data_IF_688846896802
#
_entry.id   IF_688846896802
#
_cell.length_a   1.000
_cell.length_b   1.000
_cell.length_c   1.000
_cell.angle_alpha   90.00
_cell.angle_beta   90.00
_cell.angle_gamma   90.00
#
_symmetry.space_group_name_H-M   'P 1'
#
loop_
_entity.id
_entity.type
_entity.pdbx_description
1 polymer ?
#
# COMPACT_ATOMS: atom_id res chain seq x y z
N UNK A 1 -8.15 18.06 9.26
CA UNK A 1 -8.52 17.91 7.69
C UNK A 1 -7.28 17.07 6.61
N UNK A 2 -7.72 16.25 5.91
CA UNK A 2 -6.43 15.75 5.10
C UNK A 2 -6.81 15.77 3.49
N UNK A 3 -6.18 16.62 3.18
CA UNK A 3 -5.80 16.82 1.69
C UNK A 3 -5.24 15.91 0.65
N UNK A 4 -5.82 15.58 0.05
CA UNK A 4 -5.31 14.53 -0.99
C UNK A 4 -5.27 15.02 -2.83
N UNK A 5 -3.80 14.50 -3.08
CA UNK A 5 -3.83 15.05 -4.33
C UNK A 5 -4.48 14.64 -5.38
N UNK A 6 -4.68 15.44 -6.24
CA UNK A 6 -5.62 15.40 -7.86
C UNK A 6 -4.88 14.84 -8.76
N UNK A 7 -5.16 14.15 -9.83
CA UNK A 7 -4.09 13.70 -10.43
C UNK A 7 -5.16 13.33 -11.71
N UNK A 8 -4.32 13.61 -12.98
CA UNK A 8 -5.43 13.45 -14.08
C UNK A 8 -5.18 11.52 -15.06
N UNK A 9 -5.68 11.63 -15.79
CA UNK A 9 -6.07 9.80 -16.47
C UNK A 9 -4.88 9.26 -16.53
N UNK A 10 -3.75 10.10 -16.51
CA UNK A 10 -2.23 9.88 -17.24
C UNK A 10 -1.08 9.22 -15.66
N UNK A 11 -1.83 9.39 -14.47
CA UNK A 11 -1.22 9.98 -13.33
C UNK A 11 -0.23 11.07 -13.25
N UNK A 12 -0.48 12.28 -13.80
CA UNK A 12 -0.02 13.32 -13.70
C UNK A 12 -0.78 14.34 -12.56
N UNK A 13 0.21 15.08 -11.75
CA UNK A 13 -0.36 15.37 -10.46
C UNK A 13 -0.73 16.77 -11.10
N UNK A 14 -1.83 17.35 -10.50
CA UNK A 14 -2.99 18.51 -10.85
C UNK A 14 -2.70 19.49 -9.64
N UNK A 15 -2.80 20.81 -9.88
CA UNK A 15 -2.76 21.79 -8.92
C UNK A 15 -4.48 21.96 -8.55
N UNK A 16 -4.54 20.48 -7.95
CA UNK A 16 -5.60 20.14 -7.06
C UNK A 16 -5.76 19.74 -6.35
N UNK A 17 -6.64 19.65 -5.35
CA UNK A 17 -6.94 18.81 -4.15
C UNK A 17 -8.57 18.61 -3.72
N UNK A 18 -8.64 17.28 -3.17
CA UNK A 18 -9.55 17.11 -2.42
C UNK A 18 -9.69 16.46 -0.91
N UNK A 19 -10.84 16.95 -0.43
CA UNK A 19 -10.85 16.49 0.97
C UNK A 19 -11.08 15.34 1.23
N UNK A 20 -10.37 14.30 1.77
CA UNK A 20 -10.34 12.93 2.25
C UNK A 20 -11.65 12.67 2.94
N UNK A 21 -12.47 11.91 2.34
CA UNK A 21 -14.14 11.71 3.34
C UNK A 21 -14.36 10.22 2.64
N UNK A 22 -16.01 9.85 3.68
CA UNK A 22 -16.02 8.45 2.89
C UNK A 22 -16.00 7.94 1.60
N UNK A 23 -17.04 9.53 1.04
CA UNK A 23 -17.52 9.56 -0.28
C UNK A 23 -17.11 10.19 -1.12
N UNK A 24 -15.67 10.13 -1.18
CA UNK A 24 -14.91 11.77 -2.67
C UNK A 24 -15.38 10.93 -3.93
N UNK A 25 -15.57 11.98 -4.65
CA UNK A 25 -16.20 11.94 -5.88
C UNK A 25 -15.55 12.79 -6.56
N UNK A 26 -14.86 12.43 -7.47
CA UNK A 26 -13.95 13.21 -8.00
C UNK A 26 -14.74 13.38 -9.71
N UNK A 27 -14.49 14.84 -10.69
CA UNK A 27 -15.27 14.83 -11.74
C UNK A 27 -14.66 13.58 -12.47
N UNK A 28 -14.92 13.13 -13.52
CA UNK A 28 -14.47 12.18 -14.73
C UNK A 28 -13.51 12.98 -15.34
N UNK A 29 -12.25 11.63 -15.28
CA UNK A 29 -10.46 12.26 -16.02
C UNK A 29 -9.66 12.52 -14.99
N UNK A 30 -10.70 12.90 -13.19
CA UNK A 30 -9.84 13.22 -12.05
C UNK A 30 -9.92 11.92 -11.12
N UNK A 31 -8.48 11.72 -10.52
CA UNK A 31 -8.04 10.85 -9.68
C UNK A 31 -7.60 11.35 -8.34
N UNK A 32 -7.84 10.54 -7.24
CA UNK A 32 -6.59 10.37 -6.12
C UNK A 32 -5.60 9.28 -6.38
N UNK A 33 -5.13 9.16 -5.55
CA UNK A 33 -3.98 7.96 -5.57
C UNK A 33 -3.69 7.66 -4.51
N UNK A 34 -4.17 5.92 -4.51
CA UNK A 34 -2.98 5.44 -3.06
C UNK A 34 -1.50 4.53 -3.72
N UNK A 35 -1.04 4.17 -2.11
CA UNK A 35 0.30 3.75 -2.80
C UNK A 35 -0.10 2.25 -1.95
N UNK A 36 0.59 1.64 -2.03
CA UNK A 36 0.77 0.14 -1.41
C UNK A 36 2.32 -0.97 -2.11
N UNK A 37 2.44 -1.32 -0.78
CA UNK A 37 4.10 -2.43 -1.01
C UNK A 37 3.89 -3.70 -0.72
N UNK A 38 4.22 -4.82 -1.53
CA UNK A 38 4.70 -6.02 -0.93
C UNK A 38 6.54 -5.78 -0.44
N UNK A 39 6.34 -6.23 0.67
CA UNK A 39 7.56 -6.70 0.81
C UNK A 39 7.59 -7.99 0.93
N UNK A 40 9.26 -8.75 0.93
CA UNK A 40 9.75 -9.67 0.36
C UNK A 40 11.10 -9.81 1.19
N UNK A 41 11.08 -11.13 2.08
CA UNK A 41 12.61 -11.12 2.29
C UNK A 41 13.72 -12.77 2.06
N UNK A 42 14.25 -12.81 2.31
CA UNK A 42 15.27 -13.90 1.70
C UNK A 42 14.86 -15.61 1.77
N UNK A 43 13.79 -15.22 2.03
CA UNK A 43 13.57 -16.65 2.17
C UNK A 43 12.08 -16.56 1.90
N UNK A 44 11.84 -15.86 0.96
CA UNK A 44 10.35 -15.65 0.27
C UNK A 44 8.96 -15.55 0.63
N UNK A 45 9.15 -15.36 2.03
CA UNK A 45 7.72 -14.73 2.78
C UNK A 45 8.05 -13.33 2.48
N UNK A 46 6.20 -13.09 2.35
CA UNK A 46 5.82 -11.96 2.59
C UNK A 46 5.16 -11.63 3.56
N UNK A 47 5.74 -9.53 4.02
CA UNK A 47 4.97 -9.54 5.14
C UNK A 47 3.99 -8.62 5.20
N UNK A 48 2.95 -9.07 5.85
CA UNK A 48 1.71 -8.37 6.31
C UNK A 48 1.39 -8.19 7.53
N UNK A 49 0.19 -7.04 7.70
CA UNK A 49 0.14 -6.50 8.64
C UNK A 49 -1.86 -6.73 9.04
N UNK A 50 -1.97 -6.77 10.44
CA UNK A 50 -3.44 -6.71 10.66
C UNK A 50 -3.60 -5.46 11.13
N UNK A 51 -4.13 -4.39 10.25
CA UNK A 51 -4.88 -3.20 10.78
C UNK A 51 -5.58 -3.14 12.03
N UNK A 52 -5.74 -1.69 12.19
CA UNK A 52 -5.99 -2.06 13.69
C UNK A 52 -7.57 -2.25 13.69
N UNK A 53 -8.10 -2.53 14.92
CA UNK A 53 -9.73 -1.92 15.02
C UNK A 53 -10.79 -1.16 14.66
N UNK A 54 -9.61 0.11 14.53
CA UNK A 54 -10.69 1.63 14.37
C UNK A 54 -10.27 1.56 12.54
N UNK A 55 -9.50 0.96 11.59
CA UNK A 55 -8.99 0.40 10.29
C UNK A 55 -9.89 -0.43 9.71
N UNK A 56 -10.82 -1.65 10.77
CA UNK A 56 -11.58 -2.87 10.19
C UNK A 56 -11.19 -4.20 10.43
N UNK A 57 -10.25 -4.01 11.48
CA UNK A 57 -9.10 -5.37 11.71
C UNK A 57 -9.31 -6.03 10.01
N UNK A 58 -8.46 -5.98 9.35
CA UNK A 58 -8.24 -6.57 7.86
C UNK A 58 -6.96 -6.55 8.04
N UNK A 59 -6.30 -8.31 7.19
CA UNK A 59 -4.77 -8.22 6.90
C UNK A 59 -4.77 -7.50 5.24
N UNK A 60 -3.58 -6.86 5.52
CA UNK A 60 -2.96 -6.01 4.42
C UNK A 60 -1.86 -6.01 4.24
N UNK A 61 -1.45 -5.44 3.18
CA UNK A 61 0.16 -4.63 3.27
C UNK A 61 -0.10 -3.13 3.45
N UNK A 62 1.38 -3.02 3.63
CA UNK A 62 1.17 -1.59 3.85
C UNK A 62 1.31 -0.33 3.15
N UNK A 63 0.57 0.72 3.13
CA UNK A 63 -0.01 1.40 2.02
C UNK A 63 -0.69 2.57 2.77
N UNK A 64 -1.27 3.49 1.86
CA UNK A 64 -2.05 4.96 1.90
C UNK A 64 -2.28 5.58 1.19
N UNK A 65 -3.11 6.82 1.23
CA UNK A 65 -3.11 7.76 0.29
C UNK A 65 -2.49 9.15 0.25
N UNK A 66 -1.89 9.65 -1.42
CA UNK A 66 -1.21 10.35 -1.68
C UNK A 66 -1.49 11.42 -1.05
N UNK A 67 -1.44 12.63 0.09
CA UNK A 67 -1.15 13.82 -0.08
C UNK A 67 -1.08 15.17 -0.91
N UNK A 68 -2.00 15.99 -0.53
CA UNK A 68 -1.83 17.02 -1.88
C UNK A 68 -0.16 17.48 -1.57
N UNK A 69 0.52 17.28 -2.54
CA UNK A 69 1.74 17.95 -3.18
C UNK A 69 3.07 17.04 -2.68
N UNK A 70 2.52 15.93 -2.15
CA UNK A 70 3.85 14.65 -1.76
C UNK A 70 3.61 13.88 -2.88
N UNK A 71 4.65 13.25 -3.16
CA UNK A 71 4.96 12.72 -4.69
C UNK A 71 4.11 11.04 -4.04
N UNK A 72 4.08 9.93 -5.19
CA UNK A 72 3.80 8.39 -4.33
C UNK A 72 5.04 7.86 -3.91
N UNK A 73 6.05 8.03 -4.85
CA UNK A 73 7.23 7.77 -3.81
C UNK A 73 7.55 7.52 -2.33
N UNK A 74 7.38 9.28 -2.25
CA UNK A 74 7.76 9.78 -0.51
C UNK A 74 6.65 9.37 0.13
N UNK A 75 5.27 9.08 -0.27
CA UNK A 75 4.07 8.48 0.35
C UNK A 75 4.75 7.23 0.97
N UNK A 76 5.02 6.55 -0.24
CA UNK A 76 5.03 5.20 0.25
C UNK A 76 6.30 5.04 1.27
N UNK A 77 7.11 5.83 0.72
CA UNK A 77 8.46 5.81 2.02
C UNK A 77 8.32 6.13 3.24
N UNK A 78 7.22 7.12 3.51
CA UNK A 78 6.49 8.07 4.82
C UNK A 78 5.59 6.72 5.64
N UNK A 79 4.53 6.04 4.46
CA UNK A 79 3.94 5.11 5.29
C UNK A 79 4.54 3.78 5.99
N UNK A 80 5.37 3.53 5.28
CA UNK A 80 6.34 2.49 5.76
C UNK A 80 7.00 2.93 6.95
N UNK A 81 7.60 4.39 7.41
CA UNK A 81 8.44 4.91 8.29
C UNK A 81 7.02 4.93 9.54
N UNK A 82 5.85 5.45 8.94
CA UNK A 82 5.04 6.04 10.11
C UNK A 82 4.73 4.52 10.82
N UNK A 83 3.66 3.67 9.80
CA UNK A 83 3.50 2.56 10.06
C UNK A 83 4.16 1.43 11.29
N UNK A 84 5.34 1.12 10.45
CA UNK A 84 6.47 -0.27 10.84
C UNK A 84 7.72 0.40 11.50
N UNK A 85 7.75 1.86 11.31
CA UNK A 85 8.99 2.48 12.20
C UNK A 85 10.41 1.94 11.20
N UNK A 86 10.09 2.15 10.45
CA UNK A 86 11.59 1.67 9.42
C UNK A 86 12.25 2.69 8.51
N UNK A 87 12.99 3.34 8.60
CA UNK A 87 13.58 4.46 7.81
C UNK A 87 14.27 3.43 6.60
N UNK A 88 13.77 3.33 5.45
CA UNK A 88 14.54 2.99 3.92
C UNK A 88 15.04 4.16 3.19
N UNK A 89 15.87 3.30 2.24
CA UNK A 89 16.30 4.05 0.88
C UNK A 89 15.09 3.99 0.46
N UNK A 90 15.23 5.29 -0.14
CA UNK A 90 13.87 5.22 -1.41
C UNK A 90 14.52 4.66 -2.15
N UNK A 91 15.52 4.56 -2.74
CA UNK A 91 16.14 4.15 -4.35
C UNK A 91 15.45 2.37 -3.88
N UNK A 92 15.60 1.97 -3.00
CA UNK A 92 14.99 0.32 -2.90
C UNK A 92 13.73 -0.04 -2.86
N UNK A 93 12.71 0.70 -2.80
CA UNK A 93 11.40 0.91 -2.90
C UNK A 93 11.06 1.00 -4.78
N UNK A 94 11.04 -0.55 -5.55
CA UNK A 94 10.97 -0.54 -6.97
C UNK A 94 9.62 -0.56 -7.34
N UNK A 95 9.39 0.77 -8.03
CA UNK A 95 7.80 1.11 -8.91
C UNK A 95 7.89 -0.34 -9.57
N UNK A 96 6.50 -0.84 -9.31
CA UNK A 96 6.11 -1.86 -10.15
C UNK A 96 5.12 -1.42 -11.60
N UNK A 97 4.13 -0.71 -11.15
CA UNK A 97 2.94 -0.58 -11.92
C UNK A 97 1.97 0.23 -11.56
N UNK A 98 1.26 0.94 -12.25
CA UNK A 98 -0.31 1.46 -11.45
C UNK A 98 -1.19 0.74 -11.78
N UNK A 99 -2.28 0.54 -11.03
CA UNK A 99 -3.72 0.22 -11.27
C UNK A 99 -4.36 1.29 -11.70
N UNK A 100 -5.74 1.18 -11.63
CA UNK A 100 -6.71 2.00 -12.21
C UNK A 100 -7.95 1.26 -11.74
N UNK A 101 -8.88 2.02 -11.22
CA UNK A 101 -10.08 1.49 -10.86
C UNK A 101 -11.36 3.27 -10.09
N UNK A 102 -12.23 2.84 -10.77
CA UNK A 102 -13.25 3.98 -10.88
C UNK A 102 -13.00 5.30 -11.06
N UNK A 103 -12.43 5.91 -9.76
CA UNK A 103 -11.77 7.34 -9.54
C UNK A 103 -10.54 6.93 -8.57
N UNK A 104 -10.14 6.09 -8.83
CA UNK A 104 -8.82 5.91 -7.92
C UNK A 104 -7.80 5.60 -8.82
N UNK A 105 -5.98 5.78 -8.51
CA UNK A 105 -4.92 5.08 -8.80
C UNK A 105 -4.08 4.63 -8.47
N UNK A 106 -3.75 3.39 -8.19
CA UNK A 106 -2.71 2.97 -6.67
C UNK A 106 -1.47 2.44 -7.61
N UNK A 107 -0.55 3.01 -7.14
CA UNK A 107 1.03 2.93 -7.59
C UNK A 107 1.53 1.87 -6.86
N UNK A 108 1.78 0.89 -6.84
CA UNK A 108 2.15 -0.17 -6.35
C UNK A 108 4.15 -0.62 -5.96
N UNK A 109 4.64 -0.70 -5.83
CA UNK A 109 5.63 -0.72 -5.05
C UNK A 109 6.24 -2.20 -4.32
N UNK A 110 7.45 -2.75 -4.40
CA UNK A 110 8.37 -3.99 -4.38
C UNK A 110 9.36 -3.41 -3.43
N UNK A 111 9.40 -4.36 -2.58
CA UNK A 111 10.80 -4.04 -2.00
C UNK A 111 11.09 -5.54 -0.83
N UNK A 112 12.45 -5.50 -1.70
CA UNK A 112 13.11 -6.63 -1.24
C UNK A 112 14.07 -6.74 0.17
N UNK A 113 13.75 -7.01 1.22
CA UNK A 113 14.15 -6.47 2.42
C UNK A 113 14.23 -7.41 4.27
N UNK A 114 15.38 -7.75 4.16
CA UNK A 114 15.02 -9.16 5.39
C UNK A 114 14.88 -8.07 6.44
N UNK A 115 13.80 -8.13 7.34
CA UNK A 115 13.21 -7.31 8.46
C UNK A 115 12.90 -7.60 9.85
N UNK A 116 13.57 -7.73 11.03
CA UNK A 116 13.32 -8.00 12.48
C UNK A 116 12.21 -7.78 12.83
N UNK A 117 10.98 -8.33 12.65
CA UNK A 117 9.70 -8.43 12.99
C UNK A 117 9.34 -7.58 14.78
N UNK A 118 10.45 -8.37 15.14
CA UNK A 118 10.28 -7.68 16.86
C UNK A 118 10.98 -6.46 16.97
N UNK A 119 11.53 -6.12 16.19
CA UNK A 119 12.29 -4.63 16.30
C UNK A 119 11.51 -3.40 15.83
N UNK A 120 10.52 -3.48 15.14
CA UNK A 120 9.50 -2.64 14.54
C UNK A 120 8.73 -1.69 15.56
N UNK A 121 8.76 -0.66 15.36
CA UNK A 121 7.69 0.36 16.17
C UNK A 121 6.30 0.63 15.26
N UNK A 122 5.41 -0.44 15.57
CA UNK A 122 4.58 0.20 15.07
C UNK A 122 3.13 1.00 15.63
N UNK A 123 2.49 1.83 14.35
CA UNK A 123 1.89 2.68 14.41
C UNK A 123 0.19 2.10 15.16
N UNK A 124 0.19 2.21 16.46
CA UNK A 124 -0.80 0.94 16.76
C UNK A 124 -2.27 1.51 16.42
N UNK A 125 -2.21 3.33 16.13
CA UNK A 125 -3.44 3.54 15.52
C UNK A 125 -4.29 2.71 14.02
N UNK A 126 -3.23 2.34 13.41
CA UNK A 126 -3.17 2.03 12.18
C UNK A 126 -2.95 0.33 12.16
N UNK A 127 -1.22 -0.19 13.00
CA UNK A 127 -1.37 -1.63 12.90
C UNK A 127 -1.43 -2.22 13.52
N UNK A 128 -2.17 -3.23 14.06
CA UNK A 128 -2.27 -3.86 15.37
C UNK A 128 -0.81 -5.02 15.56
N UNK A 129 -0.45 -5.66 14.13
CA UNK A 129 0.70 -6.63 14.26
C UNK A 129 0.80 -7.03 12.90
N UNK A 130 2.15 -7.81 13.13
CA UNK A 130 2.62 -7.84 11.45
C UNK A 130 3.49 -8.95 11.60
N UNK A 131 3.24 -9.69 10.67
CA UNK A 131 3.75 -11.24 10.63
C UNK A 131 4.29 -11.02 8.82
N UNK A 132 5.46 -12.44 8.89
CA UNK A 132 6.10 -12.75 7.58
C UNK A 132 5.14 -14.30 7.23
N UNK A 133 4.77 -14.52 6.26
CA UNK A 133 3.91 -15.58 5.66
C UNK A 133 4.07 -15.89 3.80
N UNK A 134 4.12 -16.99 3.95
CA UNK A 134 4.35 -17.84 2.25
C UNK A 134 3.00 -17.59 1.49
N UNK A 135 3.93 -17.29 0.21
CA UNK A 135 2.91 -16.75 -0.69
C UNK A 135 1.53 -17.72 -0.95
N UNK A 136 2.07 -19.03 -0.46
CA UNK A 136 0.77 -20.11 -0.28
C UNK A 136 -0.36 -19.92 0.57
N UNK A 137 -0.14 -19.00 1.68
CA UNK A 137 -0.72 -18.56 2.88
C UNK A 137 -1.79 -17.48 2.68
N UNK A 138 -0.85 -16.36 1.83
CA UNK A 138 -1.65 -15.46 1.41
C UNK A 138 -2.92 -15.77 0.18
N UNK A 139 -2.48 -17.05 -0.59
CA UNK A 139 -3.51 -17.25 -1.80
C UNK A 139 -4.89 -18.44 -0.67
N UNK A 140 -4.20 -18.56 0.42
CA UNK A 140 -5.66 -19.41 0.80
C UNK A 140 -5.84 -18.43 1.95
N UNK A 141 -5.78 -16.90 2.33
CA UNK A 141 -6.15 -16.08 2.93
C UNK A 141 -7.21 -15.15 1.77
N UNK A 142 -6.90 -15.47 0.41
CA UNK A 142 -7.54 -14.82 -0.33
C UNK A 142 -8.62 -15.88 -0.74
N UNK A 143 -8.93 -17.12 -0.60
CA UNK A 143 -10.14 -18.10 -0.84
C UNK A 143 -10.41 -17.88 0.07
N UNK A 144 -10.12 -17.45 1.58
CA UNK A 144 -11.33 -17.62 2.62
C UNK A 144 -11.85 -15.96 2.91
N UNK A 145 -11.60 -15.29 1.77
CA UNK A 145 -12.23 -13.19 2.20
C UNK A 145 -11.52 -13.00 3.20
N UNK A 146 -9.85 -13.28 3.51
CA UNK A 146 -9.36 -13.04 4.57
C UNK A 146 -8.34 -11.84 4.49
N UNK A 147 -8.47 -10.96 3.46
CA UNK A 147 -7.37 -10.49 3.03
C UNK A 147 -7.90 -8.91 2.00
N UNK A 148 -7.44 -8.00 2.55
CA UNK A 148 -7.98 -6.48 1.46
C UNK A 148 -7.83 -6.69 -0.20
N UNK A 149 -9.62 -6.66 -0.58
CA UNK A 149 -9.53 -6.74 -1.59
C UNK A 149 -8.72 -5.96 -2.74
N UNK A 150 -8.31 -4.88 -1.92
CA UNK A 150 -7.86 -3.89 -2.75
C UNK A 150 -5.87 -4.28 -3.23
N UNK A 151 -5.79 -5.04 -2.07
CA UNK A 151 -4.21 -5.34 -2.64
C UNK A 151 -3.97 -6.91 -2.87
N UNK A 152 -4.80 -7.37 -3.28
CA UNK A 152 -5.19 -8.43 -4.54
C UNK A 152 -4.72 -8.63 -6.22
N UNK A 153 -5.43 -7.46 -6.65
CA UNK A 153 -4.47 -7.87 -7.97
C UNK A 153 -3.20 -7.44 -8.14
N UNK A 154 -2.62 -6.77 -7.03
CA UNK A 154 -1.16 -6.59 -7.13
C UNK A 154 -0.38 -7.87 -7.02
N UNK A 155 -1.00 -8.73 -6.15
CA UNK A 155 -0.48 -9.90 -5.40
C UNK A 155 -0.10 -10.50 -6.66
N UNK A 156 -1.30 -10.72 -7.49
CA UNK A 156 -1.47 -11.56 -8.79
C UNK A 156 -0.68 -11.58 -9.53
N UNK A 157 -0.57 -10.11 -10.19
CA UNK A 157 0.50 -9.20 -10.72
C UNK A 157 2.01 -10.10 -10.31
N UNK A 158 2.19 -9.93 -9.23
CA UNK A 158 3.38 -10.10 -9.08
C UNK A 158 3.96 -11.71 -9.03
N UNK A 159 2.88 -12.85 -8.78
CA UNK A 159 3.06 -13.87 -9.17
C UNK A 159 2.70 -14.25 -11.17
N UNK A 160 2.42 -13.64 -11.67
CA UNK A 160 2.07 -13.40 -13.01
C UNK A 160 3.51 -13.17 -13.55
N UNK A 161 4.32 -12.21 -13.42
CA UNK A 161 5.40 -11.96 -13.41
C UNK A 161 6.92 -12.45 -13.16
N UNK A 162 6.30 -13.39 -11.79
CA UNK A 162 7.59 -13.84 -11.32
C UNK A 162 7.90 -13.67 -10.60
N UNK A 163 8.17 -12.56 -9.63
CA UNK A 163 8.19 -11.99 -8.77
C UNK A 163 8.39 -12.31 -7.55
N UNK A 164 7.30 -13.45 -7.16
CA UNK A 164 7.21 -13.86 -6.09
C UNK A 164 6.23 -15.41 -6.21
#
# INVERSE_FOLDING_TARGET
MEYLQVFDQKGNALNESVVRNKKMNLPNGKYFKTVIVYIQNSKGEILIQKTSKQKGSEWATTGGHVPFGVSSLDTMHNEILEELGIDIEKEKLEYIWTEKDSDALQDDYFLQMDIDIDKLSLQKEEVEFVKWITVSEIEKMIQENNFREGNIPFFEYLIKIGRI
#
